data_IF_572821994316
#
_entry.id   IF_572821994316
#
_cell.length_a   1.000
_cell.length_b   1.000
_cell.length_c   1.000
_cell.angle_alpha   90.00
_cell.angle_beta   90.00
_cell.angle_gamma   90.00
#
_symmetry.space_group_name_H-M   'P 1'
#
loop_
_entity.id
_entity.type
_entity.pdbx_description
1 polymer ?
#
# COMPACT_ATOMS: atom_id res chain seq x y z
N UNK A 1 -2.30 -0.28 32.60
CA UNK A 1 -2.62 -1.48 31.50
C UNK A 1 -2.81 -1.08 30.50
N UNK A 2 -2.73 -2.32 29.89
CA UNK A 2 -2.51 -2.85 28.22
C UNK A 2 -3.74 -2.83 27.79
N UNK A 3 -4.15 -1.08 26.71
CA UNK A 3 -5.57 -0.76 25.65
C UNK A 3 -4.86 -1.31 24.49
N UNK A 4 -3.73 -1.83 24.46
CA UNK A 4 -3.36 -2.56 22.68
C UNK A 4 -3.87 -3.84 22.33
N UNK A 5 -4.03 -4.51 23.51
CA UNK A 5 -4.74 -5.87 22.96
C UNK A 5 -6.19 -5.97 22.65
N UNK A 6 -6.39 -5.39 21.06
CA UNK A 6 -7.29 -5.25 20.42
C UNK A 6 -7.40 -6.03 19.54
N UNK A 7 -7.52 -7.05 18.85
CA UNK A 7 -7.39 -7.43 17.52
C UNK A 7 -8.94 -7.88 17.19
N UNK A 8 -9.28 -6.25 17.04
CA UNK A 8 -10.49 -6.25 15.61
C UNK A 8 -9.60 -7.27 14.26
N UNK A 9 -10.21 -7.94 14.18
CA UNK A 9 -10.11 -8.96 12.88
C UNK A 9 -10.47 -7.92 11.26
N UNK A 10 -11.18 -6.87 11.60
CA UNK A 10 -12.12 -6.13 10.37
C UNK A 10 -11.08 -5.01 10.04
N UNK A 11 -10.56 -4.35 11.22
CA UNK A 11 -9.39 -3.37 10.91
C UNK A 11 -7.96 -3.92 10.28
N UNK A 12 -7.65 -4.96 10.65
CA UNK A 12 -6.07 -5.55 9.84
C UNK A 12 -6.95 -6.22 8.19
N UNK A 13 -7.90 -6.57 8.18
CA UNK A 13 -9.02 -7.04 6.81
C UNK A 13 -9.16 -5.42 6.06
N UNK A 14 -9.50 -4.74 6.85
CA UNK A 14 -9.19 -3.42 5.92
C UNK A 14 -8.26 -2.77 5.32
N UNK A 15 -7.12 -2.97 6.51
CA UNK A 15 -5.96 -2.91 6.04
C UNK A 15 -5.32 -3.35 4.70
N UNK A 16 -5.09 -4.45 4.65
CA UNK A 16 -5.14 -5.35 3.63
C UNK A 16 -6.06 -5.02 2.57
N UNK A 17 -6.93 -4.88 2.50
CA UNK A 17 -7.91 -4.75 1.29
C UNK A 17 -7.69 -3.42 0.70
N UNK A 18 -7.27 -2.56 1.17
CA UNK A 18 -6.17 -1.21 1.11
C UNK A 18 -5.05 -1.51 0.49
N UNK A 19 -4.17 -2.26 1.15
CA UNK A 19 -3.18 -2.40 0.29
C UNK A 19 -2.93 -3.44 -1.00
N UNK A 20 -4.29 -3.80 -1.22
CA UNK A 20 -4.09 -4.95 -2.56
C UNK A 20 -4.73 -3.73 -3.70
N UNK A 21 -5.54 -2.68 -3.19
CA UNK A 21 -6.14 -1.50 -3.96
C UNK A 21 -4.64 -0.40 -4.48
N UNK A 22 -4.02 -0.09 -3.54
CA UNK A 22 -2.63 0.05 -3.99
C UNK A 22 -1.91 -0.74 -4.84
N UNK A 23 -1.48 -1.80 -4.85
CA UNK A 23 -0.76 -2.59 -5.28
C UNK A 23 -1.37 -3.01 -6.47
N UNK A 24 -2.68 -2.83 -7.13
CA UNK A 24 -3.18 -2.83 -8.58
C UNK A 24 -3.19 -1.71 -9.00
N UNK A 25 -3.09 -0.59 -8.22
CA UNK A 25 -2.58 0.51 -8.99
C UNK A 25 -1.07 0.55 -9.37
N UNK A 26 -0.36 0.35 -8.70
CA UNK A 26 0.96 0.19 -9.10
C UNK A 26 0.79 -1.27 -10.39
N UNK A 27 0.41 -1.93 -10.51
CA UNK A 27 0.24 -3.16 -11.39
C UNK A 27 -0.29 -2.36 -12.34
N UNK A 28 -1.18 -2.03 -12.57
CA UNK A 28 -1.88 -1.02 -14.00
C UNK A 28 -0.73 0.01 -14.00
N UNK A 29 -0.36 0.55 -13.62
CA UNK A 29 0.95 1.73 -14.06
C UNK A 29 2.32 1.22 -14.72
N UNK A 30 2.33 -0.54 -13.92
CA UNK A 30 3.72 -1.01 -14.34
C UNK A 30 3.19 -1.32 -15.67
N UNK A 31 1.85 -1.95 -16.46
CA UNK A 31 1.59 -2.36 -17.37
C UNK A 31 1.07 -0.70 -17.97
N UNK A 32 0.90 -0.16 -18.56
CA UNK A 32 1.05 1.51 -18.72
C UNK A 32 2.06 1.95 -19.51
N UNK A 33 3.48 1.81 -18.70
CA UNK A 33 4.86 1.65 -18.67
C UNK A 33 5.14 1.70 -20.13
N UNK A 34 6.05 2.85 -20.64
CA UNK A 34 6.43 2.44 -21.84
C UNK A 34 8.14 2.38 -22.07
N UNK A 35 8.33 2.55 -20.95
CA UNK A 35 10.05 1.97 -20.62
C UNK A 35 10.52 1.21 -20.11
N UNK A 36 11.51 0.70 -20.24
CA UNK A 36 11.88 -0.62 -18.84
C UNK A 36 11.85 0.21 -17.24
N UNK A 37 12.34 1.49 -17.64
CA UNK A 37 12.47 2.28 -16.53
C UNK A 37 11.74 2.78 -15.39
N UNK A 38 10.18 2.92 -16.27
CA UNK A 38 9.04 3.37 -15.65
C UNK A 38 8.52 1.99 -14.95
N UNK A 39 8.61 0.84 -15.82
CA UNK A 39 8.19 -0.38 -15.46
C UNK A 39 8.85 -1.14 -14.01
N UNK A 40 9.93 -0.80 -14.33
CA UNK A 40 11.34 -1.27 -13.25
C UNK A 40 10.71 -0.14 -11.81
N UNK A 41 10.21 0.79 -12.11
CA UNK A 41 9.96 1.99 -10.59
C UNK A 41 8.43 1.88 -10.32
N UNK A 42 7.61 1.25 -10.89
CA UNK A 42 5.92 0.86 -10.67
C UNK A 42 5.86 -0.75 -10.01
N UNK A 43 6.90 -1.29 -10.33
CA UNK A 43 7.27 -2.61 -10.41
C UNK A 43 7.85 -2.56 -8.61
N UNK A 44 9.16 -1.77 -8.04
CA UNK A 44 9.63 -1.46 -6.62
C UNK A 44 8.82 -1.27 -6.22
N UNK A 45 7.74 -0.35 -6.34
CA UNK A 45 6.86 0.48 -5.65
C UNK A 45 6.00 -0.46 -5.01
N UNK A 46 5.21 -1.46 -6.45
CA UNK A 46 4.27 -2.68 -5.38
C UNK A 46 5.38 -3.75 -4.26
N UNK A 47 6.50 -3.73 -5.23
CA UNK A 47 7.30 -4.70 -4.03
C UNK A 47 7.30 -4.24 -2.33
N UNK A 48 7.84 -3.04 -2.95
CA UNK A 48 8.20 -2.14 -1.61
C UNK A 48 6.67 -1.66 -0.23
N UNK A 49 5.32 -1.67 -1.09
CA UNK A 49 4.01 -1.29 -0.22
C UNK A 49 3.76 -3.03 0.46
N UNK A 50 4.56 -4.14 -0.63
CA UNK A 50 3.63 -5.56 0.39
C UNK A 50 4.98 -6.01 1.49
N UNK A 51 6.20 -5.48 0.98
CA UNK A 51 7.08 -5.72 1.60
C UNK A 51 6.72 -5.04 3.41
N UNK A 52 6.35 -3.93 3.10
CA UNK A 52 5.94 -2.44 4.23
C UNK A 52 4.89 -3.43 5.53
N UNK A 53 3.45 -3.45 4.35
CA UNK A 53 2.51 -3.76 5.00
C UNK A 53 2.48 -5.25 5.73
N UNK A 54 3.70 -6.25 5.10
CA UNK A 54 3.85 -7.53 5.71
C UNK A 54 5.07 -7.27 6.86
N UNK A 55 5.49 -6.10 7.22
CA UNK A 55 6.07 -5.66 8.62
C UNK A 55 5.50 -5.20 9.45
N UNK A 56 3.99 -4.86 9.40
CA UNK A 56 3.38 -4.06 10.42
C UNK A 56 3.16 -5.42 11.20
N UNK A 57 3.27 -4.97 12.71
CA UNK A 57 2.70 -5.84 13.69
C UNK A 57 0.85 -5.78 13.53
N UNK A 58 0.56 -7.00 13.84
CA UNK A 58 -1.02 -6.89 13.37
C UNK A 58 -1.89 -7.16 14.96
N UNK A 59 -0.81 -7.16 16.01
CA UNK A 59 -1.02 -7.39 17.26
C UNK A 59 -1.34 -6.21 17.83
N UNK A 60 -0.50 -5.28 16.99
CA UNK A 60 -0.31 -4.17 17.40
C UNK A 60 -1.31 -2.82 16.94
N UNK A 61 -2.74 -2.16 17.65
CA UNK A 61 -3.73 -1.49 16.53
C UNK A 61 -2.97 -0.26 16.59
N UNK A 62 -2.17 0.47 17.00
CA UNK A 62 -1.45 1.57 16.31
C UNK A 62 -0.87 1.75 15.01
N UNK A 63 -0.35 0.34 15.35
CA UNK A 63 0.78 0.22 13.74
C UNK A 63 -0.65 -0.08 12.40
N UNK A 64 -1.74 -1.11 13.23
CA UNK A 64 -2.25 -1.10 11.91
C UNK A 64 -3.14 -0.52 12.03
N UNK A 65 -3.60 1.02 12.39
CA UNK A 65 -4.23 2.05 11.90
C UNK A 65 -3.63 3.18 11.28
N UNK A 66 -1.89 3.04 11.93
CA UNK A 66 -0.80 3.90 11.14
C UNK A 66 -1.28 3.62 9.24
N UNK A 67 -0.80 2.59 8.99
CA UNK A 67 -0.71 1.65 7.89
C UNK A 67 -1.83 2.18 7.33
N UNK A 68 -3.52 1.57 7.83
CA UNK A 68 -4.09 1.77 7.23
C UNK A 68 -4.67 3.16 6.98
N UNK A 69 -4.40 4.30 7.65
CA UNK A 69 -4.29 6.07 7.41
C UNK A 69 -3.41 6.18 6.18
N UNK A 70 -1.81 5.48 6.12
CA UNK A 70 -1.06 5.36 4.85
C UNK A 70 -1.15 5.00 3.51
N UNK A 71 -2.41 3.93 4.35
CA UNK A 71 -2.41 3.27 2.42
C UNK A 71 -3.72 3.90 1.74
N UNK A 72 -4.42 4.75 2.79
CA UNK A 72 -5.52 5.57 2.36
C UNK A 72 -5.49 6.68 1.91
N UNK A 73 -4.32 7.39 1.90
CA UNK A 73 -3.89 8.60 1.62
C UNK A 73 -3.11 7.99 0.53
N UNK A 74 -2.34 7.04 0.04
CA UNK A 74 -1.79 6.77 -1.35
C UNK A 74 -2.32 6.60 -2.34
N UNK A 75 -3.53 6.20 -1.87
CA UNK A 75 -4.85 5.11 -2.40
C UNK A 75 -5.48 6.64 -3.16
N UNK A 76 -6.13 7.60 -2.38
CA UNK A 76 -7.22 8.51 -2.72
C UNK A 76 -5.72 9.93 -3.67
N UNK A 77 -4.41 9.14 -3.41
CA UNK A 77 -3.38 10.24 -4.15
C UNK A 77 -2.76 9.36 -5.45
N UNK A 78 -3.74 8.41 -5.87
CA UNK A 78 -3.39 7.48 -6.92
C UNK A 78 -3.94 8.16 -7.91
N UNK A 79 -3.40 8.96 -9.24
CA UNK A 79 -4.78 9.11 -10.32
C UNK A 79 -4.72 7.34 -10.69
N UNK A 80 -5.63 7.92 -11.64
CA UNK A 80 -6.04 7.04 -12.54
C UNK A 80 -4.97 6.47 -13.67
N UNK A 81 -4.08 7.24 -14.25
CA UNK A 81 -3.31 7.04 -15.22
C UNK A 81 -2.00 7.26 -14.60
N UNK A 82 -0.74 6.42 -15.15
CA UNK A 82 0.71 6.78 -13.76
C UNK A 82 0.84 8.29 -14.02
N UNK A 83 1.60 8.64 -12.76
CA UNK A 83 2.21 9.84 -13.16
C UNK A 83 3.15 10.13 -13.75
N UNK A 84 3.53 11.58 -14.59
CA UNK A 84 4.75 11.28 -15.46
C UNK A 84 6.21 11.30 -14.92
N UNK A 85 6.52 10.02 -14.98
CA UNK A 85 8.24 9.85 -14.77
C UNK A 85 9.26 10.53 -14.88
N UNK A 86 9.95 11.24 -13.99
CA UNK A 86 10.54 12.53 -14.13
C UNK A 86 11.68 11.70 -13.06
N UNK A 87 13.12 11.48 -13.70
CA UNK A 87 13.79 10.96 -13.46
C UNK A 87 14.95 11.73 -12.91
#
# INVERSE_FOLDING_TARGET
MDEDHYHDPMIYDVMRELANQVVAGYLAWEREATTPEEKAHWQEERFRTRLEVRAVDVDNLRAVKAMTAKLRDELAAMPEHAPAFVR
#
